data_IF_060104842325
#
_entry.id   IF_060104842325
#
_cell.length_a   1.000
_cell.length_b   1.000
_cell.length_c   1.000
_cell.angle_alpha   90.00
_cell.angle_beta   90.00
_cell.angle_gamma   90.00
#
_symmetry.space_group_name_H-M   'P 1'
#
loop_
_entity.id
_entity.type
_entity.pdbx_description
1 polymer ?
#
# COMPACT_ATOMS: atom_id res chain seq x y z
N UNK A 1 -29.84 10.11 -15.40
CA UNK A 1 -29.08 10.45 -14.15
C UNK A 1 -28.04 9.70 -13.49
N UNK A 2 -26.72 9.25 -14.09
CA UNK A 2 -26.26 9.85 -14.41
C UNK A 2 -24.86 9.12 -14.41
N UNK A 3 -24.21 8.39 -15.08
CA UNK A 3 -23.64 7.16 -14.71
C UNK A 3 -21.93 7.99 -15.27
N UNK A 4 -20.94 8.61 -14.91
CA UNK A 4 -19.77 8.66 -14.94
C UNK A 4 -18.73 7.36 -15.89
N UNK A 5 -18.65 7.83 -17.08
CA UNK A 5 -17.31 6.99 -17.57
C UNK A 5 -16.04 7.13 -17.41
N UNK A 6 -15.15 6.02 -16.78
CA UNK A 6 -14.20 6.03 -17.17
C UNK A 6 -13.55 6.10 -18.78
N UNK A 7 -13.03 7.30 -18.77
CA UNK A 7 -12.54 7.07 -20.40
C UNK A 7 -10.96 6.56 -19.82
N UNK A 8 -10.67 5.39 -20.39
CA UNK A 8 -9.35 5.52 -20.96
C UNK A 8 -9.12 5.80 -22.04
N UNK A 9 -7.98 7.04 -21.79
CA UNK A 9 -7.28 7.64 -23.07
C UNK A 9 -6.41 7.02 -22.79
N UNK A 10 -5.67 6.14 -24.25
CA UNK A 10 -4.14 5.51 -24.49
C UNK A 10 -3.58 7.04 -25.17
N UNK A 11 -2.44 6.64 -25.03
CA UNK A 11 -1.34 6.82 -25.86
C UNK A 11 -0.42 8.78 -25.37
N UNK A 12 0.53 8.84 -24.58
CA UNK A 12 1.79 9.45 -24.76
C UNK A 12 3.17 8.55 -24.24
N UNK A 13 3.61 8.24 -25.43
CA UNK A 13 4.63 7.17 -25.59
C UNK A 13 5.71 8.03 -26.71
N UNK A 14 6.22 9.17 -26.17
CA UNK A 14 7.43 10.09 -26.83
C UNK A 14 7.44 11.42 -25.83
N UNK A 15 8.50 11.06 -25.35
CA UNK A 15 9.00 11.98 -24.20
C UNK A 15 9.74 11.58 -22.66
N UNK A 16 9.86 10.40 -22.13
CA UNK A 16 10.06 10.14 -21.16
C UNK A 16 11.21 9.71 -20.85
N UNK A 17 12.39 9.59 -21.70
CA UNK A 17 13.52 9.37 -20.78
C UNK A 17 14.21 10.00 -20.13
N UNK A 18 13.85 10.42 -19.15
CA UNK A 18 14.83 11.42 -18.13
C UNK A 18 14.11 11.70 -16.75
N UNK A 19 12.93 10.98 -16.37
CA UNK A 19 12.13 11.26 -15.03
C UNK A 19 12.78 10.22 -14.17
N UNK A 20 13.35 10.06 -13.17
CA UNK A 20 13.70 9.23 -12.58
C UNK A 20 13.02 8.72 -11.48
N UNK A 21 11.22 9.17 -11.13
CA UNK A 21 9.93 8.79 -11.30
C UNK A 21 9.96 7.28 -12.30
N UNK A 22 9.71 7.79 -13.12
CA UNK A 22 9.58 7.09 -14.13
C UNK A 22 10.41 5.82 -14.63
N UNK A 23 11.51 5.75 -14.45
CA UNK A 23 12.79 4.26 -14.36
C UNK A 23 12.41 3.58 -13.49
N UNK A 24 12.38 4.61 -12.06
CA UNK A 24 11.91 3.45 -10.68
C UNK A 24 10.34 2.75 -11.03
N UNK A 25 9.51 3.52 -12.09
CA UNK A 25 8.47 2.92 -12.66
C UNK A 25 8.50 2.02 -13.96
N UNK A 26 9.35 1.71 -14.30
CA UNK A 26 9.79 0.74 -15.10
C UNK A 26 10.33 -0.78 -14.26
N UNK A 27 11.48 -0.09 -13.51
CA UNK A 27 12.07 -1.05 -13.00
C UNK A 27 10.75 -1.77 -11.69
N UNK A 28 9.66 -1.24 -11.35
CA UNK A 28 9.26 -1.93 -10.61
C UNK A 28 8.14 -3.02 -11.38
N UNK A 29 8.21 -2.51 -12.71
CA UNK A 29 7.35 -3.50 -13.67
C UNK A 29 8.22 -5.04 -14.07
N UNK A 30 9.30 -5.20 -13.44
CA UNK A 30 10.25 -6.29 -13.38
C UNK A 30 9.57 -7.71 -12.94
N UNK A 31 10.36 -8.65 -13.10
CA UNK A 31 9.73 -9.98 -12.24
C UNK A 31 10.80 -9.68 -10.79
N UNK A 32 10.69 -10.64 -9.79
CA UNK A 32 11.57 -10.39 -8.57
C UNK A 32 12.49 -10.95 -8.91
N UNK A 33 13.79 -10.24 -8.68
CA UNK A 33 14.90 -10.71 -8.60
C UNK A 33 15.76 -12.11 -7.66
N UNK A 34 15.18 -11.32 -6.58
CA UNK A 34 15.15 -12.22 -5.29
C UNK A 34 14.60 -11.83 -4.16
N UNK A 35 14.39 -12.35 -2.90
CA UNK A 35 13.98 -12.35 -1.57
C UNK A 35 13.87 -10.64 -1.32
N UNK A 36 15.11 -10.44 -1.40
CA UNK A 36 15.58 -9.15 -1.38
C UNK A 36 14.99 -7.84 -1.63
N UNK A 37 14.65 -7.85 -3.02
CA UNK A 37 13.79 -7.42 -3.89
C UNK A 37 12.79 -7.37 -3.31
N UNK A 38 11.87 -8.55 -3.68
CA UNK A 38 10.39 -8.50 -2.88
C UNK A 38 10.07 -7.92 -1.45
N UNK A 39 11.56 -8.06 -0.24
CA UNK A 39 11.09 -7.70 0.99
C UNK A 39 11.16 -5.77 0.86
N UNK A 40 11.85 -5.34 0.04
CA UNK A 40 12.17 -4.13 -0.51
C UNK A 40 10.86 -3.01 -0.97
N UNK A 41 9.76 -4.08 -2.32
CA UNK A 41 9.12 -3.86 -2.36
C UNK A 41 7.70 -3.97 -1.38
N UNK A 42 7.29 -4.68 -0.94
CA UNK A 42 6.85 -4.47 0.50
C UNK A 42 7.10 -3.13 1.61
N UNK A 43 8.29 -3.40 1.63
CA UNK A 43 9.05 -2.09 3.00
C UNK A 43 8.07 -0.66 1.66
N UNK A 44 8.34 -0.71 0.49
CA UNK A 44 7.87 0.29 -0.27
C UNK A 44 6.25 1.11 0.24
N UNK A 45 5.33 0.06 -0.16
CA UNK A 45 3.78 0.34 0.36
C UNK A 45 3.90 0.34 1.83
N UNK A 46 4.30 -0.36 2.75
CA UNK A 46 4.37 -0.15 4.46
C UNK A 46 4.91 1.05 4.62
N UNK A 47 5.96 1.61 4.15
CA UNK A 47 6.32 3.40 4.01
C UNK A 47 5.53 4.26 3.76
N UNK A 48 4.68 3.81 2.35
CA UNK A 48 3.50 4.71 2.15
C UNK A 48 2.50 4.61 3.10
N UNK A 49 1.69 3.69 3.22
CA UNK A 49 0.76 3.37 4.14
C UNK A 49 0.96 3.86 6.22
N UNK A 50 2.08 3.62 6.27
CA UNK A 50 2.53 4.19 7.66
C UNK A 50 2.77 5.64 7.37
N UNK A 51 3.49 6.05 6.16
CA UNK A 51 3.40 7.71 6.57
C UNK A 51 2.08 8.21 6.15
N UNK A 52 1.03 7.94 5.46
CA UNK A 52 -0.49 8.20 5.51
C UNK A 52 -0.74 8.02 6.70
N UNK A 53 -1.19 7.18 7.47
CA UNK A 53 -1.49 7.40 8.42
C UNK A 53 -1.21 8.36 9.69
N UNK A 54 0.82 7.91 10.17
CA UNK A 54 1.10 9.33 10.65
C UNK A 54 1.14 10.79 10.62
N UNK A 55 1.28 11.12 9.39
CA UNK A 55 1.16 12.37 8.62
C UNK A 55 -0.45 13.08 8.82
N UNK A 56 -1.28 12.07 8.28
CA UNK A 56 -2.39 12.27 8.08
C UNK A 56 -3.58 12.35 9.35
N UNK A 57 -2.87 11.50 10.43
CA UNK A 57 -3.71 11.42 11.51
C UNK A 57 -3.82 13.15 12.19
N UNK A 58 -2.14 13.56 12.57
CA UNK A 58 -1.55 14.54 12.82
C UNK A 58 -2.93 16.02 12.69
N UNK A 59 -3.83 16.09 11.65
CA UNK A 59 -4.78 16.74 10.60
C UNK A 59 -6.32 16.44 11.22
N UNK A 60 -6.13 15.35 12.22
CA UNK A 60 -7.32 15.10 12.08
C UNK A 60 -7.65 14.97 14.60
N UNK A 61 -9.10 14.71 14.41
CA UNK A 61 -9.53 14.32 15.78
C UNK A 61 -10.29 13.74 16.19
N UNK A 62 -10.70 12.81 17.42
CA UNK A 62 -12.15 12.17 17.16
C UNK A 62 -13.45 12.63 16.15
N UNK A 63 -13.52 14.06 16.82
CA UNK A 63 -14.71 14.37 16.65
C UNK A 63 -15.10 14.72 14.78
N UNK A 64 -13.64 14.09 14.06
CA UNK A 64 -13.76 13.97 12.62
C UNK A 64 -14.57 12.70 12.07
N UNK A 65 -14.60 11.88 12.78
CA UNK A 65 -14.95 10.40 12.57
C UNK A 65 -16.66 9.87 13.26
N UNK A 66 -16.65 9.20 13.08
CA UNK A 66 -17.47 8.18 14.01
C UNK A 66 -16.92 7.26 15.23
N UNK A 67 -18.04 7.24 16.20
CA UNK A 67 -17.30 6.87 17.68
C UNK A 67 -16.63 5.44 17.69
N UNK A 68 -15.10 5.65 18.12
CA UNK A 68 -14.46 4.62 18.03
C UNK A 68 -13.19 4.37 16.56
N UNK A 69 -14.02 5.07 15.89
CA UNK A 69 -13.09 5.29 14.42
C UNK A 69 -11.57 5.53 14.60
N UNK A 70 -11.25 6.98 14.51
CA UNK A 70 -10.06 7.39 15.37
C UNK A 70 -9.06 6.68 15.93
N UNK A 71 -9.71 5.68 16.89
CA UNK A 71 -8.97 5.29 17.42
C UNK A 71 -8.44 3.91 16.83
N UNK A 72 -9.15 3.42 16.55
CA UNK A 72 -8.34 1.87 15.13
C UNK A 72 -7.81 3.25 14.17
N UNK A 73 -8.11 3.47 13.85
CA UNK A 73 -6.95 4.45 12.77
C UNK A 73 -5.78 4.82 13.69
N UNK A 74 -5.92 5.06 14.77
CA UNK A 74 -4.05 5.00 15.64
C UNK A 74 -3.48 3.49 15.67
N UNK A 75 -4.59 2.54 15.89
CA UNK A 75 -4.30 1.30 15.74
C UNK A 75 -3.10 0.78 14.42
N UNK A 76 -4.22 0.81 13.52
CA UNK A 76 -3.74 0.57 11.94
C UNK A 76 -2.47 1.28 12.34
N UNK A 77 -2.20 2.90 12.26
CA UNK A 77 -0.82 3.16 12.18
C UNK A 77 0.14 2.23 13.01
N UNK A 78 0.04 2.09 13.99
CA UNK A 78 0.84 1.52 14.87
C UNK A 78 1.03 -0.08 14.57
N UNK A 79 0.32 -0.81 13.62
CA UNK A 79 0.67 -2.05 12.84
C UNK A 79 1.51 -1.93 11.68
N UNK A 80 1.28 -0.54 11.19
CA UNK A 80 2.12 0.04 9.83
C UNK A 80 3.44 0.17 10.77
N UNK A 81 3.64 0.93 11.51
CA UNK A 81 4.89 1.22 12.14
C UNK A 81 5.65 -0.37 12.38
N UNK A 82 5.18 -1.17 13.12
CA UNK A 82 5.54 -2.18 13.36
C UNK A 82 5.97 -3.60 11.88
N UNK A 83 5.59 -3.13 11.15
CA UNK A 83 5.39 -3.70 9.48
C UNK A 83 6.50 -3.03 9.18
N UNK A 84 6.87 -1.74 9.15
CA UNK A 84 7.82 -1.46 8.48
C UNK A 84 9.43 -1.83 9.44
N UNK A 85 9.34 -1.74 10.76
CA UNK A 85 10.54 -2.40 11.34
C UNK A 85 10.40 -3.80 11.10
N UNK A 86 9.98 -4.61 11.24
CA UNK A 86 10.14 -6.17 10.95
C UNK A 86 10.51 -6.14 9.57
N UNK A 87 10.33 -5.43 8.33
CA UNK A 87 10.70 -5.61 7.16
C UNK A 87 12.26 -5.16 6.87
N UNK A 88 12.45 -3.79 7.59
CA UNK A 88 13.68 -3.31 7.93
C UNK A 88 14.70 -4.35 8.41
N UNK A 89 14.32 -4.74 9.55
CA UNK A 89 14.83 -5.93 10.22
C UNK A 89 15.42 -7.30 9.27
N UNK A 90 14.10 -7.58 9.09
CA UNK A 90 14.74 -8.50 8.19
C UNK A 90 15.49 -8.45 6.80
N UNK A 91 14.77 -7.60 5.98
CA UNK A 91 16.38 -7.10 4.74
C UNK A 91 17.78 -6.75 5.17
N UNK A 92 17.71 -6.40 6.66
CA UNK A 92 18.64 -5.93 7.30
C UNK A 92 19.88 -7.33 7.69
N UNK A 93 18.77 -8.26 8.43
CA UNK A 93 19.55 -9.72 8.85
C UNK A 93 19.69 -9.98 7.24
N UNK A 94 19.34 -10.38 6.36
CA UNK A 94 19.29 -11.01 5.28
C UNK A 94 20.53 -10.30 4.36
N UNK A 95 20.94 -9.14 5.02
CA UNK A 95 22.37 -8.93 4.09
C UNK A 95 22.01 -7.83 2.77
N UNK A 96 21.11 -7.18 3.06
CA UNK A 96 20.01 -6.56 1.97
C UNK A 96 20.40 -4.81 2.77
N UNK A 97 19.75 -4.43 1.60
CA UNK A 97 19.71 -2.42 2.24
C UNK A 97 18.11 -2.01 2.19
N UNK A 98 18.00 -1.68 3.08
CA UNK A 98 16.36 -1.48 3.03
C UNK A 98 15.71 -0.34 2.78
N UNK A 99 15.01 -0.15 1.49
CA UNK A 99 14.68 0.58 0.86
C UNK A 99 14.26 2.28 1.92
N UNK A 100 14.00 3.64 1.80
CA UNK A 100 14.22 5.02 2.43
C UNK A 100 12.77 4.88 1.95
N UNK A 101 12.04 5.28 3.22
CA UNK A 101 10.99 6.42 3.32
C UNK A 101 10.65 7.27 1.90
N UNK A 102 9.76 7.59 1.26
CA UNK A 102 9.61 7.93 0.11
C UNK A 102 8.76 9.61 0.18
N UNK A 103 8.60 10.42 -0.23
CA UNK A 103 7.22 11.52 0.04
C UNK A 103 6.35 11.98 -0.92
N UNK A 104 5.38 12.06 -0.24
CA UNK A 104 3.96 11.49 -0.88
C UNK A 104 3.19 12.72 -0.58
N UNK A 105 2.02 12.78 -1.56
CA UNK A 105 0.79 13.41 -1.64
C UNK A 105 0.12 12.77 -1.89
N UNK A 106 -1.13 12.69 -0.72
CA UNK A 106 -2.57 11.90 -0.69
C UNK A 106 -3.88 12.63 -1.60
N UNK A 107 -3.70 13.62 -1.29
CA UNK A 107 -4.70 14.60 -2.27
C UNK A 107 -6.11 14.49 -1.52
N UNK A 108 -6.81 13.97 -0.13
CA UNK A 108 -7.57 14.34 0.28
C UNK A 108 -7.91 15.56 1.21
N UNK A 109 -8.77 16.05 1.66
CA UNK A 109 -9.19 17.43 1.83
C UNK A 109 -10.32 17.43 3.39
N UNK A 110 -10.37 16.09 3.19
CA UNK A 110 -11.41 15.75 4.87
C UNK A 110 -11.70 14.22 5.34
N UNK A 111 -12.41 14.35 6.36
CA UNK A 111 -11.95 12.75 7.36
C UNK A 111 -12.50 11.33 6.63
N UNK A 112 -13.46 11.57 5.28
CA UNK A 112 -14.34 11.01 4.49
C UNK A 112 -13.36 10.44 3.58
N UNK A 113 -12.36 11.96 3.07
CA UNK A 113 -11.57 11.04 1.94
C UNK A 113 -10.50 10.29 2.54
N UNK A 114 -10.33 10.71 3.72
CA UNK A 114 -8.84 10.11 4.42
C UNK A 114 -9.04 9.01 4.68
N UNK A 115 -10.51 8.49 5.32
CA UNK A 115 -10.91 6.87 4.82
C UNK A 115 -11.17 6.30 3.50
N UNK A 116 -11.36 7.30 2.65
CA UNK A 116 -11.47 6.49 1.33
C UNK A 116 -10.20 5.96 0.53
N UNK A 117 -9.22 6.90 1.20
CA UNK A 117 -7.39 6.57 0.62
C UNK A 117 -6.87 5.35 1.37
N UNK A 118 -7.55 5.74 2.96
CA UNK A 118 -7.33 4.44 3.93
C UNK A 118 -7.35 3.09 2.85
N UNK A 119 -9.06 2.59 2.98
CA UNK A 119 -9.27 1.71 2.34
C UNK A 119 -9.00 1.31 1.00
N UNK A 120 -8.57 2.37 -0.01
CA UNK A 120 -7.78 2.08 -1.56
C UNK A 120 -6.27 1.51 -0.96
N UNK A 121 -5.38 1.87 -0.31
CA UNK A 121 -4.12 1.74 0.23
C UNK A 121 -4.22 0.27 0.65
N UNK A 122 -5.08 0.10 1.55
CA UNK A 122 -5.18 -1.21 2.62
C UNK A 122 -5.42 -2.46 1.13
N UNK A 123 -6.48 -2.21 1.00
CA UNK A 123 -6.95 -3.16 -0.02
C UNK A 123 -5.61 -3.46 -1.57
N UNK A 124 -4.78 -2.87 -1.98
CA UNK A 124 -3.74 -2.40 -2.15
C UNK A 124 -2.91 -3.22 -1.62
N UNK A 125 -2.43 -2.63 -0.37
CA UNK A 125 -1.32 -4.08 0.52
C UNK A 125 -1.50 -5.19 -0.01
N UNK A 126 -3.09 -5.65 0.26
CA UNK A 126 -3.30 -6.89 0.80
C UNK A 126 -3.16 -7.79 -1.18
N UNK A 127 -3.44 -7.06 -1.53
CA UNK A 127 -3.39 -7.51 -2.97
C UNK A 127 -1.38 -7.68 -3.76
N UNK A 128 -1.25 -6.69 -3.12
CA UNK A 128 0.49 -6.60 -3.65
C UNK A 128 1.17 -7.80 -2.64
N UNK A 129 0.76 -8.07 -1.67
CA UNK A 129 1.48 -8.88 -0.56
C UNK A 129 1.38 -10.87 -1.44
N UNK A 130 -0.61 -10.76 -1.94
CA UNK A 130 -0.92 -11.69 -2.46
C UNK A 130 -0.13 -11.74 -3.91
N UNK A 131 0.40 -11.01 -4.75
CA UNK A 131 0.91 -10.89 -5.73
C UNK A 131 2.42 -11.31 -5.78
N UNK A 132 2.85 -10.90 -4.72
CA UNK A 132 4.11 -10.94 -4.94
C UNK A 132 4.57 -12.61 -3.95
N UNK A 133 3.86 -13.31 -3.31
CA UNK A 133 3.55 -14.40 -2.70
C UNK A 133 4.18 -15.65 -3.00
N UNK A 134 4.04 -15.96 -4.43
CA UNK A 134 4.79 -16.81 -5.37
C UNK A 134 5.81 -16.90 -5.50
N UNK A 135 6.76 -15.60 -5.94
CA UNK A 135 7.83 -14.76 -5.90
C UNK A 135 8.68 -15.11 -4.29
N UNK A 136 8.71 -15.22 -3.78
CA UNK A 136 9.10 -15.84 -2.54
C UNK A 136 10.09 -17.21 -1.97
N UNK A 137 11.28 -17.30 -2.12
CA UNK A 137 12.14 -18.46 -2.33
C UNK A 137 12.68 -18.93 -1.18
N UNK A 138 12.68 -17.86 -0.33
CA UNK A 138 13.02 -18.13 1.64
C UNK A 138 12.34 -18.72 1.83
N UNK A 139 11.66 -20.15 2.27
CA UNK A 139 10.51 -20.10 2.87
C UNK A 139 9.73 -19.98 4.75
N UNK A 140 11.11 -19.47 5.21
CA UNK A 140 11.31 -18.84 6.49
C UNK A 140 10.25 -17.26 6.26
N UNK A 141 10.24 -16.75 5.27
CA UNK A 141 10.12 -15.43 4.90
C UNK A 141 7.96 -15.69 5.27
N UNK A 142 7.18 -17.01 4.94
CA UNK A 142 6.54 -16.88 4.53
C UNK A 142 5.08 -16.89 5.26
N UNK A 143 5.43 -17.55 6.66
CA UNK A 143 5.27 -17.16 8.04
C UNK A 143 5.14 -15.85 8.40
N UNK A 144 6.20 -15.05 8.04
CA UNK A 144 6.29 -13.68 8.59
C UNK A 144 5.22 -12.41 7.68
N UNK A 145 5.33 -12.87 5.97
CA UNK A 145 4.55 -12.55 5.07
C UNK A 145 2.84 -12.81 5.28
N UNK A 146 2.54 -13.89 5.63
CA UNK A 146 1.42 -14.38 5.67
C UNK A 146 0.96 -14.02 6.71
N UNK A 147 1.33 -13.50 7.89
CA UNK A 147 1.18 -12.59 9.20
C UNK A 147 0.64 -11.45 8.92
N UNK A 148 1.28 -10.69 8.06
CA UNK A 148 1.27 -9.07 7.76
C UNK A 148 -0.18 -9.20 6.51
N UNK A 149 -0.13 -10.21 5.86
CA UNK A 149 -1.18 -9.85 4.90
C UNK A 149 -2.44 -10.39 5.45
N UNK A 150 -2.35 -11.44 6.46
CA UNK A 150 -3.60 -11.30 7.32
C UNK A 150 -4.09 -10.27 8.27
N UNK A 151 -3.26 -9.35 8.53
CA UNK A 151 -3.75 -7.94 9.41
C UNK A 151 -3.85 -7.47 8.26
N UNK A 152 -3.19 -6.69 7.20
CA UNK A 152 -3.79 -5.87 5.90
C UNK A 152 -5.00 -6.15 5.94
N UNK A 153 -5.48 -7.50 5.39
CA UNK A 153 -6.50 -7.81 5.23
C UNK A 153 -8.08 -7.57 5.79
N UNK A 154 -7.49 -7.37 7.40
CA UNK A 154 -8.48 -7.14 8.99
C UNK A 154 -8.55 -5.25 8.71
N UNK A 155 -7.61 -4.30 8.34
CA UNK A 155 -7.32 -3.34 8.21
C UNK A 155 -8.30 -2.59 6.98
N UNK A 156 -8.34 -3.09 5.76
CA UNK A 156 -9.10 -3.51 4.60
C UNK A 156 -10.72 -3.60 4.76
N UNK A 157 -10.60 -4.63 5.51
CA UNK A 157 -12.37 -5.15 6.01
C UNK A 157 -12.73 -4.31 6.98
N UNK A 158 -12.43 -3.47 7.51
CA UNK A 158 -12.53 -2.61 8.63
C UNK A 158 -13.02 -1.15 7.50
N UNK A 159 -11.91 -0.81 7.01
CA UNK A 159 -11.84 0.58 6.62
C UNK A 159 -12.96 0.42 5.30
N UNK A 160 -13.57 -0.97 4.77
CA UNK A 160 -14.65 -0.74 3.13
C UNK A 160 -15.54 -0.70 4.60
N UNK A 161 -16.02 -1.56 5.67
CA UNK A 161 -17.14 -1.16 6.48
C UNK A 161 -17.55 0.49 6.61
N UNK A 162 -16.11 1.13 7.45
CA UNK A 162 -16.36 2.23 7.65
C UNK A 162 -16.69 3.45 6.62
N UNK A 163 -16.29 2.76 5.73
CA UNK A 163 -16.66 3.37 4.01
C UNK A 163 -18.16 3.25 3.44
N UNK A 164 -18.59 2.48 4.19
CA UNK A 164 -19.99 1.71 3.45
C UNK A 164 -20.13 1.29 2.23
N UNK A 165 -18.70 -0.05 2.74
CA UNK A 165 -18.55 -0.93 1.04
C UNK A 165 -18.47 -2.21 1.77
N UNK A 166 -18.76 -2.74 1.27
CA UNK A 166 -18.57 -4.47 1.58
C UNK A 166 -17.45 -5.09 2.51
N UNK A 167 -17.18 -5.50 3.43
CA UNK A 167 -15.99 -5.93 3.86
C UNK A 167 -15.65 -7.13 3.70
N UNK A 168 -15.87 -8.09 3.08
CA UNK A 168 -15.87 -8.89 2.16
C UNK A 168 -16.38 -9.32 1.26
N UNK A 169 -15.73 -8.56 0.01
CA UNK A 169 -16.46 -8.28 -1.13
C UNK A 169 -16.68 -9.32 -2.12
N UNK A 170 -15.39 -10.30 -1.73
CA UNK A 170 -15.28 -11.45 -2.32
C UNK A 170 -14.62 -13.16 -1.78
N UNK A 171 -14.67 -14.22 -2.16
CA UNK A 171 -14.28 -15.33 -1.53
C UNK A 171 -12.50 -15.54 -1.67
N UNK A 172 -11.94 -14.62 -2.14
CA UNK A 172 -10.64 -14.69 -2.14
C UNK A 172 -10.32 -13.31 -3.07
N UNK A 173 -9.08 -12.76 -2.50
CA UNK A 173 -8.19 -11.86 -3.29
C UNK A 173 -7.79 -11.94 -4.58
N UNK A 174 -7.81 -10.80 -5.15
CA UNK A 174 -7.50 -10.37 -6.63
C UNK A 174 -5.52 -10.04 -6.21
N UNK A 175 -4.73 -10.97 -6.51
CA UNK A 175 -3.73 -10.83 -6.28
C UNK A 175 -3.27 -9.88 -7.71
N UNK A 176 -2.28 -8.45 -7.10
CA UNK A 176 -1.88 -7.71 -8.58
C UNK A 176 -0.60 -7.65 -9.19
N UNK A 177 -0.47 -7.68 -9.91
CA UNK A 177 1.20 -7.65 -10.39
C UNK A 177 1.87 -5.99 -10.04
N UNK A 178 2.76 -6.10 -9.29
CA UNK A 178 4.11 -5.32 -9.51
C UNK A 178 3.32 -3.47 -10.37
N UNK A 179 3.15 -3.41 -11.46
CA UNK A 179 2.95 -2.90 -12.41
C UNK A 179 1.81 -2.59 -12.12
N UNK A 180 0.55 -3.43 -11.54
CA UNK A 180 -0.86 -2.68 -11.53
C UNK A 180 -0.68 -2.07 -10.13
N UNK A 181 -0.11 -2.88 -9.12
CA UNK A 181 0.14 -1.97 -7.67
C UNK A 181 0.85 -0.27 -7.75
N UNK A 182 1.48 -0.20 -8.79
CA UNK A 182 2.29 0.91 -8.80
C UNK A 182 1.13 1.37 -9.46
N UNK A 183 0.82 1.55 -10.62
CA UNK A 183 -0.47 2.19 -11.69
C UNK A 183 -1.49 2.51 -10.45
N UNK A 184 -2.09 2.10 -9.28
CA UNK A 184 -2.33 2.31 -8.36
C UNK A 184 -1.74 3.58 -6.79
N UNK A 185 -0.78 3.10 -6.62
CA UNK A 185 0.08 3.44 -5.43
C UNK A 185 1.31 4.45 -5.97
N UNK A 186 1.55 4.24 -7.36
CA UNK A 186 2.16 5.61 -7.59
C UNK A 186 2.24 6.94 -7.63
N UNK A 187 1.06 7.31 -7.82
CA UNK A 187 0.96 8.44 -7.89
C UNK A 187 0.33 9.24 -6.64
N UNK A 188 0.72 8.12 -5.56
CA UNK A 188 1.37 9.19 -4.13
C UNK A 188 2.49 9.35 -3.82
N UNK A 189 3.44 9.05 -5.10
CA UNK A 189 4.80 9.15 -4.54
C UNK A 189 5.33 10.27 -5.39
N UNK A 190 6.22 11.09 -4.21
CA UNK A 190 6.11 12.39 -5.28
C UNK A 190 7.60 13.05 -5.39
N UNK A 191 8.11 12.03 -4.77
CA UNK A 191 9.97 12.24 -4.87
C UNK A 191 10.45 11.30 -3.91
#
# INVERSE_FOLDING_TARGET
VGGAKIAAGGAIAAGLAGSPALARMVAAAQAFTDDIDILNYALTLEHLEYAFYRDGLASFTPDNFQAGVYDNLILVRDHEDAHVDALVSTITSLGGTPVAEATYDFGYSNAAGFVAVAAALENTGVSAYDGAAASIQNVDLLNAAGSIVAIEARHAAYLNLVNGMDPFPAAFETPLTRAEVLAIAGPFIVG
#
